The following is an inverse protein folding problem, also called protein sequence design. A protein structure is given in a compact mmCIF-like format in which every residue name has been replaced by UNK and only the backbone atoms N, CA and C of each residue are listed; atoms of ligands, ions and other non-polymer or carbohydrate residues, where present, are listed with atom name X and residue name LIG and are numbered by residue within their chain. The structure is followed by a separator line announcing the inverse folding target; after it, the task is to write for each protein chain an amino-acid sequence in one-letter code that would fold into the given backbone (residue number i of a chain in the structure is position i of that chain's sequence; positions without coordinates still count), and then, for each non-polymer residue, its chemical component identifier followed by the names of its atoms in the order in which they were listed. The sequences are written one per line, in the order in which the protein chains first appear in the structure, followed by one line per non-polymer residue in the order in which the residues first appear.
data_IF_641436245044
#
_entry.id   IF_641436245044
#
_cell.length_a   1.000
_cell.length_b   1.000
_cell.length_c   1.000
_cell.angle_alpha   90.00
_cell.angle_beta   90.00
_cell.angle_gamma   90.00
#
_symmetry.space_group_name_H-M   'P 1'
#
loop_
_entity.id
_entity.type
_entity.pdbx_description
1 polymer ?
#
# COMPACT_ATOMS: atom_id res chain seq x y z
N UNK A 1 0.50 -2.71 -20.33
CA UNK A 1 -0.65 -2.08 -18.95
C UNK A 1 0.27 -0.95 -18.52
N UNK A 2 -0.29 0.12 -17.77
CA UNK A 2 -0.12 1.20 -17.31
C UNK A 2 0.49 0.96 -16.37
N UNK A 3 2.04 1.01 -15.97
CA UNK A 3 2.61 0.27 -14.55
C UNK A 3 1.80 1.72 -13.01
N UNK A 4 1.05 0.87 -12.34
CA UNK A 4 0.65 1.80 -11.37
C UNK A 4 0.46 0.89 -10.17
N UNK A 5 0.49 2.02 -8.56
CA UNK A 5 0.93 1.16 -7.28
C UNK A 5 -0.88 1.73 -7.00
N UNK A 6 -1.51 0.37 -6.03
CA UNK A 6 -2.38 0.49 -5.43
C UNK A 6 -1.66 0.40 -3.97
N UNK A 7 -2.53 1.61 -3.11
CA UNK A 7 -2.41 1.43 -1.61
C UNK A 7 -3.56 1.01 -0.94
N UNK A 8 -3.04 0.17 -0.05
CA UNK A 8 -3.98 -0.70 0.87
C UNK A 8 -3.88 -0.44 2.53
N UNK A 9 -4.99 0.15 3.41
CA UNK A 9 -4.84 0.14 4.59
C UNK A 9 -5.08 -1.02 5.29
N UNK A 10 -4.20 -1.24 6.21
CA UNK A 10 -4.10 -2.49 7.55
C UNK A 10 -4.42 -2.04 8.61
N UNK A 11 -5.43 -2.94 9.21
CA UNK A 11 -5.35 -2.85 10.80
C UNK A 11 -5.17 -4.23 11.60
N UNK A 12 -4.48 -4.17 12.36
CA UNK A 12 -4.93 -5.45 13.20
C UNK A 12 -4.52 -4.91 15.02
N UNK A 13 -5.66 -5.66 15.62
CA UNK A 13 -6.40 -5.23 17.01
C UNK A 13 -5.35 -6.47 17.82
N UNK A 14 -4.40 -5.35 18.63
CA UNK A 14 -3.43 -6.76 19.16
C UNK A 14 -4.59 -6.74 20.43
N UNK A 15 -3.51 -7.94 21.15
CA UNK A 15 -4.05 -8.82 22.49
C UNK A 15 -3.98 -8.06 24.05
N UNK A 16 -3.56 -6.97 23.85
CA UNK A 16 -3.88 -5.72 24.53
C UNK A 16 -4.56 -4.58 24.38
N UNK A 17 -5.68 -4.74 23.13
CA UNK A 17 -6.60 -3.73 22.76
C UNK A 17 -6.11 -2.59 22.07
N UNK A 18 -4.91 -2.56 22.07
CA UNK A 18 -4.36 -1.30 21.31
C UNK A 18 -4.63 -1.61 19.44
N UNK A 19 -4.85 -0.85 18.91
CA UNK A 19 -5.28 -0.92 17.32
C UNK A 19 -4.02 -0.77 16.51
N UNK A 20 -2.97 -0.92 15.83
CA UNK A 20 -2.22 -0.89 14.64
C UNK A 20 -2.79 -1.00 13.41
N UNK A 21 -2.32 0.58 12.93
CA UNK A 21 -2.56 0.63 11.41
C UNK A 21 -1.31 0.62 10.85
N UNK A 22 -1.37 0.41 9.61
CA UNK A 22 -0.59 1.04 8.65
C UNK A 22 -0.81 0.83 7.10
N UNK A 23 -0.42 0.75 6.07
CA UNK A 23 -0.40 1.12 5.10
C UNK A 23 0.53 0.09 4.01
N UNK A 24 0.25 -0.71 2.90
CA UNK A 24 1.36 -1.49 2.21
C UNK A 24 0.63 -1.33 1.06
N UNK A 25 1.38 -1.17 0.14
CA UNK A 25 1.69 -0.90 -1.55
C UNK A 25 1.67 -2.30 -2.57
N UNK A 26 0.47 -2.50 -3.56
CA UNK A 26 0.66 -3.33 -4.25
C UNK A 26 1.04 -3.13 -5.66
N UNK A 27 2.12 -3.29 -6.26
CA UNK A 27 2.91 -2.56 -7.62
C UNK A 27 2.45 -3.73 -8.43
N UNK A 28 1.74 -3.08 -10.02
CA UNK A 28 0.84 -3.77 -10.91
C UNK A 28 1.70 -2.91 -12.08
N UNK A 29 2.57 -4.24 -12.70
CA UNK A 29 3.20 -4.20 -14.48
C UNK A 29 2.38 -5.10 -15.12
N UNK A 30 3.39 -5.24 -16.15
CA UNK A 30 3.03 -6.06 -17.24
C UNK A 30 3.43 -7.62 -17.09
N UNK A 31 4.50 -7.60 -16.33
CA UNK A 31 4.90 -8.97 -15.27
C UNK A 31 3.11 -9.14 -14.09
N UNK A 32 2.06 -8.63 -13.63
CA UNK A 32 0.95 -8.47 -13.01
C UNK A 32 1.28 -7.74 -11.52
N UNK A 33 0.22 -8.56 -11.10
CA UNK A 33 0.34 -7.69 -9.77
C UNK A 33 1.50 -8.31 -8.44
N UNK A 34 2.23 -7.11 -7.82
CA UNK A 34 3.23 -8.13 -6.99
C UNK A 34 2.76 -7.12 -5.64
N UNK A 35 2.56 -7.29 -4.53
CA UNK A 35 1.86 -7.11 -3.15
C UNK A 35 3.33 -6.87 -2.30
N UNK A 36 3.95 -5.95 -1.82
CA UNK A 36 5.22 -5.56 -0.77
C UNK A 36 4.82 -5.43 -0.08
N UNK A 37 4.14 -7.02 1.09
CA UNK A 37 4.04 -7.35 2.65
C UNK A 37 5.76 -7.16 3.54
N UNK A 38 6.45 -6.49 2.97
CA UNK A 38 7.83 -6.48 3.65
C UNK A 38 7.89 -5.10 4.24
N UNK A 39 7.15 -3.73 3.53
CA UNK A 39 7.03 -2.76 3.87
C UNK A 39 5.97 -2.23 4.35
N UNK A 40 5.68 -1.81 5.78
CA UNK A 40 4.57 -0.95 6.72
C UNK A 40 4.87 0.39 6.55
N UNK A 41 3.99 1.12 6.05
CA UNK A 41 4.11 2.95 5.53
C UNK A 41 3.40 3.41 6.84
N UNK A 42 3.46 4.20 7.76
CA UNK A 42 2.25 4.96 8.54
C UNK A 42 1.42 5.87 7.91
N UNK A 43 2.17 6.38 6.82
CA UNK A 43 0.81 7.49 6.07
C UNK A 43 0.63 6.82 4.88
N UNK A 44 -0.11 7.14 3.97
CA UNK A 44 -0.56 7.29 2.61
C UNK A 44 0.47 8.02 2.14
N UNK A 45 1.02 9.24 2.33
CA UNK A 45 1.74 9.96 1.63
C UNK A 45 3.16 9.29 1.47
N UNK A 46 3.99 8.30 2.86
CA UNK A 46 4.86 7.80 2.47
C UNK A 46 5.05 6.61 1.88
N UNK A 47 3.54 5.68 1.59
CA UNK A 47 3.56 5.06 0.71
C UNK A 47 3.17 5.24 -0.57
N UNK A 48 2.54 6.65 -1.23
CA UNK A 48 2.52 7.25 -2.19
C UNK A 48 4.31 7.82 -3.22
N UNK A 49 4.75 8.40 -2.18
CA UNK A 49 6.00 8.55 -2.21
C UNK A 49 7.04 7.37 -2.62
N UNK A 50 6.91 6.54 -2.01
CA UNK A 50 7.73 5.23 -2.34
C UNK A 50 7.43 4.72 -3.82
N UNK A 51 6.20 4.15 -3.75
CA UNK A 51 5.63 3.90 -4.95
C UNK A 51 5.86 4.52 -6.52
N UNK A 52 5.94 6.04 -5.94
CA UNK A 52 6.53 6.79 -7.10
C UNK A 52 7.95 7.10 -7.59
N UNK A 53 8.55 6.99 -6.13
CA UNK A 53 9.99 6.42 -6.15
C UNK A 53 10.46 4.79 -6.80
N UNK A 54 9.62 4.35 -7.05
CA UNK A 54 9.63 2.88 -7.62
C UNK A 54 9.31 3.17 -9.13
N UNK A 55 9.09 4.36 -9.93
CA UNK A 55 8.29 4.18 -11.28
C UNK A 55 6.49 3.65 -11.22
N UNK A 56 5.84 3.44 -9.88
CA UNK A 56 4.35 3.33 -9.97
C UNK A 56 3.44 4.51 -9.70
N UNK A 57 3.20 5.84 -10.30
CA UNK A 57 2.34 6.42 -9.70
C UNK A 57 0.89 5.56 -9.32
N UNK A 58 0.29 6.27 -8.00
CA UNK A 58 -0.95 5.55 -7.32
C UNK A 58 -1.80 6.55 -7.74
N UNK A 59 -2.66 5.77 -8.18
CA UNK A 59 -4.08 6.38 -8.80
C UNK A 59 -4.52 6.97 -7.57
N UNK A 60 -5.55 8.38 -7.51
CA UNK A 60 -6.12 9.18 -5.65
C UNK A 60 -7.53 8.45 -5.51
N UNK A 61 -7.34 7.93 -6.58
CA UNK A 61 -8.71 7.05 -6.45
C UNK A 61 -9.64 6.01 -5.43
N UNK A 62 -8.05 5.27 -4.52
CA UNK A 62 -8.77 4.83 -3.61
C UNK A 62 -7.22 4.09 -2.44
N UNK A 63 -6.86 4.70 -1.72
CA UNK A 63 -6.81 3.76 -0.55
C UNK A 63 -7.52 2.72 -0.34
N UNK A 64 -7.52 1.52 -0.40
CA UNK A 64 -8.56 0.05 -0.75
C UNK A 64 -8.55 -0.21 0.82
N UNK A 65 -9.64 -0.23 1.61
CA UNK A 65 -9.26 -1.39 2.93
C UNK A 65 -9.40 -3.15 2.34
N UNK A 66 -8.14 -3.68 2.80
CA UNK A 66 -8.07 -4.48 2.53
C UNK A 66 -8.78 -5.30 4.06
N UNK A 67 -9.71 -5.77 3.71
CA UNK A 67 -10.97 -6.77 4.97
C UNK A 67 -9.49 -7.90 4.80
#
# INVERSE_FOLDING_TARGET
MTPHALIFSRTCNTADRRTIRWFECELIDDNGARRVRSQAFFSVGEAKSWALAQGYPVDDAGVQEAQ
#
